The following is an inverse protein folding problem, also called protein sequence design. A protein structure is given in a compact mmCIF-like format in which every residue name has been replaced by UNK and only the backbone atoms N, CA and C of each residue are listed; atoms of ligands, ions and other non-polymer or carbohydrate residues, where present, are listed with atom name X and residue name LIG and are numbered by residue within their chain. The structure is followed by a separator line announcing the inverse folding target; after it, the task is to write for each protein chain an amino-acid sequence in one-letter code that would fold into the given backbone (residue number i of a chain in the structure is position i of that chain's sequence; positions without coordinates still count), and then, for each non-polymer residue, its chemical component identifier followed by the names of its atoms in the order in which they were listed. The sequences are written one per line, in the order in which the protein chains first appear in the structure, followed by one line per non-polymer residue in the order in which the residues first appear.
data_IF_790417234258
#
_entry.id   IF_790417234258
#
_cell.length_a   1.000
_cell.length_b   1.000
_cell.length_c   1.000
_cell.angle_alpha   90.00
_cell.angle_beta   90.00
_cell.angle_gamma   90.00
#
_symmetry.space_group_name_H-M   'P 1'
#
loop_
_entity.id
_entity.type
_entity.pdbx_description
1 polymer ?
#
# COMPACT_ATOMS: atom_id res chain seq x y z
N UNK A 1 -10.97 -14.78 8.07
CA UNK A 1 -10.28 -13.62 8.69
C UNK A 1 -8.61 -14.09 9.01
N UNK A 2 -8.25 -15.40 9.35
CA UNK A 2 -7.42 -16.14 9.55
C UNK A 2 -6.47 -16.53 8.59
N UNK A 3 -7.24 -16.66 7.70
CA UNK A 3 -6.64 -17.10 6.15
C UNK A 3 -5.66 -15.64 5.96
N UNK A 4 -6.57 -14.98 5.67
CA UNK A 4 -5.82 -13.83 4.88
C UNK A 4 -5.04 -13.15 6.25
N UNK A 5 -4.91 -13.28 7.41
CA UNK A 5 -3.94 -12.90 8.35
C UNK A 5 -2.51 -13.65 8.08
N UNK A 6 -3.12 -14.84 7.73
CA UNK A 6 -1.88 -16.03 7.86
C UNK A 6 -1.05 -15.99 6.42
N UNK A 7 -1.83 -15.18 5.79
CA UNK A 7 -0.72 -15.35 4.12
C UNK A 7 -0.32 -13.85 4.36
N UNK A 8 -1.05 -12.61 4.58
CA UNK A 8 -0.27 -11.13 4.74
C UNK A 8 0.70 -11.31 5.53
N UNK A 9 0.75 -11.85 6.72
CA UNK A 9 2.37 -11.84 7.57
C UNK A 9 3.46 -11.93 6.70
N UNK A 10 3.27 -13.33 5.98
CA UNK A 10 4.75 -13.79 5.40
C UNK A 10 4.78 -12.84 4.34
N UNK A 11 4.23 -12.27 3.62
CA UNK A 11 4.26 -11.97 2.32
C UNK A 11 4.84 -9.92 2.43
N UNK A 12 4.43 -9.83 3.50
CA UNK A 12 4.64 -8.55 4.18
C UNK A 12 6.33 -8.94 4.75
N UNK A 13 6.73 -9.84 5.47
CA UNK A 13 8.03 -9.74 5.72
C UNK A 13 8.52 -10.52 4.48
N UNK A 14 8.49 -11.01 3.76
CA UNK A 14 9.17 -11.29 2.48
C UNK A 14 9.28 -9.95 1.60
N UNK A 15 8.35 -8.72 1.40
CA UNK A 15 8.78 -7.69 0.91
C UNK A 15 9.53 -6.79 1.42
N UNK A 16 9.17 -6.83 3.05
CA UNK A 16 10.02 -6.21 3.88
C UNK A 16 11.64 -6.25 3.60
N UNK A 17 11.75 -7.56 3.51
CA UNK A 17 13.37 -8.03 3.20
C UNK A 17 13.85 -8.30 1.94
N UNK A 18 13.09 -8.39 0.90
CA UNK A 18 13.13 -7.77 -0.61
C UNK A 18 13.97 -6.30 -0.20
N UNK A 19 12.96 -5.41 0.15
CA UNK A 19 13.13 -3.97 -0.02
C UNK A 19 14.20 -3.90 0.83
N UNK A 20 14.32 -4.00 1.83
CA UNK A 20 16.03 -3.98 3.03
C UNK A 20 16.94 -4.75 2.84
N UNK A 21 17.22 -6.00 2.41
CA UNK A 21 18.53 -6.73 2.12
C UNK A 21 18.63 -7.07 0.92
N UNK A 22 17.90 -6.55 -0.05
CA UNK A 22 18.31 -7.25 -1.59
C UNK A 22 19.12 -6.03 -2.57
N UNK A 23 19.80 -6.54 -3.23
CA UNK A 23 20.90 -5.55 -4.07
C UNK A 23 19.37 -4.57 -5.21
N UNK A 24 18.64 -5.47 -5.84
CA UNK A 24 16.99 -5.29 -6.11
C UNK A 24 16.55 -4.43 -5.37
N UNK A 25 16.18 -4.61 -3.98
CA UNK A 25 15.73 -3.23 -3.02
C UNK A 25 16.47 -2.25 -3.33
N UNK A 26 17.76 -1.85 -3.54
CA UNK A 26 18.16 -0.66 -3.43
C UNK A 26 17.95 0.15 -4.45
N UNK A 27 18.55 -0.60 -5.58
CA UNK A 27 18.01 0.25 -6.95
C UNK A 27 16.90 0.39 -7.31
N UNK A 28 15.46 -0.25 -6.63
CA UNK A 28 14.31 0.33 -6.65
C UNK A 28 14.15 1.34 -6.01
N UNK A 29 14.83 2.25 -4.88
CA UNK A 29 14.85 3.21 -3.69
C UNK A 29 15.75 4.23 -4.36
N UNK A 30 16.65 3.73 -5.41
CA UNK A 30 17.87 4.91 -5.98
C UNK A 30 16.71 5.28 -7.36
N UNK A 31 16.17 4.36 -7.86
CA UNK A 31 14.94 4.99 -8.83
C UNK A 31 14.08 5.70 -8.57
N UNK A 32 13.50 5.21 -7.31
CA UNK A 32 12.71 6.69 -6.58
C UNK A 32 12.89 7.35 -6.46
N UNK A 33 14.08 7.97 -6.07
CA UNK A 33 14.87 9.05 -5.96
C UNK A 33 14.93 10.30 -6.55
N UNK A 34 15.38 9.48 -7.88
CA UNK A 34 16.55 10.39 -9.45
C UNK A 34 16.25 9.10 -10.33
N UNK A 35 15.79 9.19 -11.27
CA UNK A 35 15.69 8.03 -11.97
C UNK A 35 16.87 8.21 -12.78
N UNK A 36 17.49 9.34 -13.33
CA UNK A 36 18.48 10.31 -14.62
C UNK A 36 19.68 9.81 -13.70
N UNK A 37 19.78 10.20 -12.21
CA UNK A 37 20.77 9.93 -11.34
C UNK A 37 20.98 8.16 -11.23
N UNK A 38 19.93 7.17 -11.56
CA UNK A 38 20.23 6.32 -11.42
C UNK A 38 20.83 5.63 -12.29
N UNK A 39 20.12 6.25 -13.61
CA UNK A 39 20.92 5.47 -14.77
C UNK A 39 22.15 6.16 -15.27
N UNK A 40 22.84 7.24 -14.84
CA UNK A 40 23.68 7.41 -14.48
C UNK A 40 25.07 6.53 -13.92
N UNK A 41 24.81 5.94 -13.13
CA UNK A 41 25.65 5.05 -12.18
C UNK A 41 25.32 3.67 -13.07
N UNK A 42 24.92 3.18 -14.06
CA UNK A 42 24.65 2.12 -15.35
C UNK A 42 23.65 1.51 -14.36
N UNK A 43 22.30 1.64 -13.72
CA UNK A 43 21.19 0.97 -13.37
C UNK A 43 20.21 0.99 -14.46
N UNK A 44 19.89 0.07 -14.84
CA UNK A 44 18.68 0.18 -15.89
C UNK A 44 17.46 0.46 -15.36
N UNK A 45 16.95 1.50 -15.23
CA UNK A 45 15.72 2.16 -14.67
C UNK A 45 14.71 1.46 -15.29
N UNK A 46 14.72 0.91 -16.90
CA UNK A 46 13.52 0.56 -17.46
C UNK A 46 13.27 -1.39 -17.18
N UNK A 47 14.08 -1.88 -16.71
CA UNK A 47 14.38 -2.98 -16.47
C UNK A 47 13.03 -3.04 -14.84
N UNK A 48 14.00 -2.27 -13.70
CA UNK A 48 13.58 -2.22 -12.61
C UNK A 48 12.19 -2.00 -12.46
N UNK A 49 11.91 -0.77 -12.91
CA UNK A 49 10.64 -0.31 -13.36
C UNK A 49 9.88 -1.19 -13.43
N UNK A 50 9.76 -2.37 -14.62
CA UNK A 50 9.24 -3.12 -14.96
C UNK A 50 9.10 -4.46 -14.14
N UNK A 51 10.02 -4.56 -13.50
CA UNK A 51 10.21 -6.00 -12.39
C UNK A 51 9.50 -5.14 -10.92
N UNK A 52 9.80 -4.13 -10.30
CA UNK A 52 8.55 -3.59 -9.12
C UNK A 52 7.37 -3.25 -9.50
N UNK A 53 6.77 -3.11 -11.20
CA UNK A 53 5.51 -3.38 -11.74
C UNK A 53 5.22 -4.30 -11.45
N UNK A 54 6.23 -5.41 -12.05
CA UNK A 54 5.49 -6.81 -11.86
C UNK A 54 5.22 -7.61 -10.72
N UNK A 55 6.23 -6.95 -9.33
CA UNK A 55 5.81 -7.75 -8.19
C UNK A 55 4.65 -6.75 -7.93
N UNK A 56 4.47 -5.63 -7.97
CA UNK A 56 2.98 -4.80 -7.58
C UNK A 56 2.12 -5.71 -7.68
N UNK A 57 2.32 -5.80 -9.57
CA UNK A 57 0.86 -6.69 -9.97
C UNK A 57 0.49 -7.99 -9.28
N UNK A 58 1.95 -8.63 -8.89
CA UNK A 58 1.46 -10.04 -8.63
C UNK A 58 0.93 -9.86 -6.89
N UNK A 59 1.40 -9.30 -6.19
CA UNK A 59 0.71 -8.67 -4.96
C UNK A 59 -0.92 -8.64 -4.67
N UNK A 60 -0.96 -7.57 -5.99
CA UNK A 60 -2.56 -6.93 -6.21
C UNK A 60 -3.55 -8.47 -6.59
N UNK A 61 -2.99 -9.19 -7.02
CA UNK A 61 -3.75 -10.33 -7.84
C UNK A 61 -3.88 -11.06 -6.43
N UNK A 62 -2.49 -11.24 -6.02
CA UNK A 62 -2.80 -12.22 -4.74
C UNK A 62 -4.04 -11.69 -3.86
N UNK A 63 -3.84 -10.73 -3.04
CA UNK A 63 -4.66 -9.80 -2.01
C UNK A 63 -5.86 -9.70 -2.93
N UNK A 64 -6.44 -9.54 -4.50
CA UNK A 64 -7.22 -9.67 -4.83
C UNK A 64 -7.87 -10.78 -4.92
N UNK A 65 -7.49 -12.33 -5.62
CA UNK A 65 -8.13 -13.37 -5.30
C UNK A 65 -8.14 -13.85 -3.77
N UNK A 66 -7.33 -13.61 -2.68
CA UNK A 66 -7.74 -13.88 -1.13
C UNK A 66 -9.33 -13.10 -0.73
N UNK A 67 -9.60 -11.84 -1.36
CA UNK A 67 -10.78 -11.36 -1.07
C UNK A 67 -11.95 -11.75 -1.67
N UNK A 68 -12.03 -12.35 -2.96
CA UNK A 68 -12.68 -13.53 -3.61
C UNK A 68 -12.92 -14.67 -2.88
N UNK A 69 -12.32 -14.97 -1.90
CA UNK A 69 -12.78 -16.05 -1.00
C UNK A 69 -13.42 -15.88 0.08
N UNK A 70 -12.98 -14.66 0.49
CA UNK A 70 -13.94 -13.97 1.70
C UNK A 70 -15.33 -13.33 1.65
N UNK A 71 -15.63 -12.97 0.63
CA UNK A 71 -16.97 -12.13 0.26
C UNK A 71 -17.64 -13.16 -0.43
N UNK A 72 -17.60 -14.20 -1.03
CA UNK A 72 -18.48 -15.55 -1.82
C UNK A 72 -18.67 -14.92 -2.91
N UNK A 73 -18.55 -13.93 -3.79
CA UNK A 73 -18.32 -13.44 -5.01
C UNK A 73 -17.90 -12.19 -5.14
N UNK A 74 -17.89 -11.28 -6.74
CA UNK A 74 -17.65 -10.05 -7.42
C UNK A 74 -18.26 -9.73 -7.74
N UNK A 75 -19.26 -8.44 -7.28
CA UNK A 75 -19.96 -7.91 -8.33
C UNK A 75 -18.76 -6.64 -8.90
N UNK A 76 -19.40 -6.53 -10.35
CA UNK A 76 -18.08 -5.30 -11.00
C UNK A 76 -17.62 -4.13 -10.35
N UNK A 77 -19.02 -3.57 -10.01
CA UNK A 77 -18.65 -2.28 -9.10
C UNK A 77 -18.03 -2.47 -7.76
N UNK A 78 -17.73 -3.43 -7.73
CA UNK A 78 -16.67 -3.77 -6.27
C UNK A 78 -14.93 -2.77 -6.15
N UNK A 79 -14.79 -3.15 -7.77
CA UNK A 79 -13.25 -2.87 -8.42
C UNK A 79 -13.03 -1.24 -7.74
N UNK A 80 -14.37 -0.46 -8.37
CA UNK A 80 -13.98 1.12 -7.69
C UNK A 80 -13.60 0.96 -6.77
N UNK A 81 -14.79 0.48 -5.55
CA UNK A 81 -14.79 0.56 -4.58
C UNK A 81 -13.33 0.61 -3.73
N UNK A 82 -12.91 -0.86 -3.93
CA UNK A 82 -11.58 -1.41 -3.56
C UNK A 82 -10.56 -0.39 -4.10
N UNK A 83 -10.70 0.27 -5.18
CA UNK A 83 -8.97 1.13 -6.05
C UNK A 83 -8.96 1.90 -4.98
N UNK A 84 -10.15 2.72 -5.01
CA UNK A 84 -10.54 4.16 -3.83
C UNK A 84 -10.18 3.89 -2.52
N UNK A 85 -10.26 2.67 -2.03
CA UNK A 85 -9.96 2.62 -1.11
C UNK A 85 -8.68 2.07 -1.10
N UNK A 86 -7.74 1.47 -1.48
CA UNK A 86 -6.38 1.30 -2.08
C UNK A 86 -5.52 2.94 -1.64
N UNK A 87 -6.33 3.91 -2.53
CA UNK A 87 -5.73 4.90 -2.65
C UNK A 87 -5.57 5.72 -1.27
N UNK A 88 -7.13 5.50 -0.46
CA UNK A 88 -6.78 6.12 0.88
C UNK A 88 -5.70 5.37 1.40
N UNK A 89 -5.45 4.18 1.54
CA UNK A 89 -4.61 3.79 2.53
C UNK A 89 -2.83 3.83 1.75
N UNK A 90 -3.05 3.92 1.17
CA UNK A 90 -1.88 4.97 0.24
C UNK A 90 -1.28 6.11 0.60
N UNK A 91 -2.21 6.85 0.55
CA UNK A 91 -2.29 8.09 1.11
C UNK A 91 -2.06 8.56 2.69
N UNK A 92 -2.49 7.98 3.09
CA UNK A 92 -2.44 7.86 4.43
C UNK A 92 -1.31 7.62 5.47
N UNK A 93 -0.89 6.43 4.30
CA UNK A 93 0.45 6.08 4.78
C UNK A 93 1.58 6.60 4.41
N UNK A 94 1.61 7.25 3.68
CA UNK A 94 2.42 8.59 2.91
C UNK A 94 2.90 7.55 1.49
N UNK A 95 3.19 8.27 0.25
CA UNK A 95 4.10 7.82 -1.14
C UNK A 95 5.59 7.78 -1.00
N UNK A 96 5.82 6.23 -0.85
CA UNK A 96 7.24 5.81 -1.14
C UNK A 96 7.44 5.50 0.34
N UNK A 97 6.83 5.73 1.21
CA UNK A 97 6.96 4.50 2.33
C UNK A 97 6.52 3.59 3.28
N UNK A 98 6.99 2.24 2.60
CA UNK A 98 6.71 1.29 2.95
C UNK A 98 6.08 0.89 4.10
N UNK A 99 6.80 0.90 5.24
CA UNK A 99 6.48 1.27 6.99
C UNK A 99 4.88 1.79 7.01
N UNK A 100 4.92 3.04 6.70
CA UNK A 100 3.63 4.60 6.81
C UNK A 100 2.46 3.59 5.81
N UNK A 101 2.59 2.83 4.88
CA UNK A 101 1.96 2.29 3.99
C UNK A 101 1.45 1.37 5.25
N UNK A 102 1.86 -0.20 5.85
CA UNK A 102 1.71 -0.94 6.69
C UNK A 102 0.93 -0.11 7.81
N UNK A 103 1.10 0.35 8.32
CA UNK A 103 0.45 1.09 9.64
C UNK A 103 -0.85 1.77 9.23
N UNK A 104 -0.74 2.63 8.13
CA UNK A 104 -2.05 3.11 7.20
C UNK A 104 -3.00 1.75 7.02
N UNK A 105 -2.65 0.89 6.63
CA UNK A 105 -3.88 -0.01 5.99
C UNK A 105 -3.98 -0.94 7.42
N UNK A 106 -3.31 -0.88 8.75
CA UNK A 106 -3.47 -1.46 9.43
C UNK A 106 -4.87 -0.60 10.42
N UNK A 107 -4.49 0.57 10.27
CA UNK A 107 -5.19 1.71 11.10
C UNK A 107 -6.46 2.05 10.15
N UNK A 108 -6.72 2.01 9.19
CA UNK A 108 -7.64 1.73 8.13
C UNK A 108 -8.46 0.50 8.28
N UNK A 109 -8.23 -0.84 8.64
CA UNK A 109 -8.86 -2.09 8.63
C UNK A 109 -9.47 -2.22 10.06
N UNK A 110 -8.79 -1.91 11.03
CA UNK A 110 -9.56 -1.41 12.46
C UNK A 110 -10.36 -0.59 12.42
N UNK A 111 -10.22 0.75 11.41
CA UNK A 111 -11.45 1.33 11.80
C UNK A 111 -12.61 0.75 10.95
N UNK A 112 -12.38 0.58 9.84
CA UNK A 112 -13.73 -0.12 9.24
C UNK A 112 -14.08 -1.81 9.79
N UNK A 113 -13.21 -2.05 10.84
CA UNK A 113 -13.86 -3.06 11.16
C UNK A 113 -14.56 -2.62 12.50
N UNK A 114 -14.31 -1.78 13.32
CA UNK A 114 -15.02 -1.61 14.27
C UNK A 114 -16.65 -0.54 14.00
N UNK A 115 -16.08 0.28 13.00
CA UNK A 115 -17.71 0.84 12.39
C UNK A 115 -18.73 -0.15 11.62
N UNK A 116 -18.29 -1.44 11.16
CA UNK A 116 -19.09 -2.20 11.06
C UNK A 116 -20.15 -3.24 12.18
N UNK A 117 -19.54 -2.64 13.34
CA UNK A 117 -19.95 -3.49 14.35
C UNK A 117 -20.73 -2.34 15.20
N UNK A 118 -20.51 -0.98 15.10
CA UNK A 118 -21.16 -0.06 15.82
C UNK A 118 -22.21 0.03 14.46
N UNK A 119 -22.28 0.46 13.40
CA UNK A 119 -23.34 1.10 12.83
C UNK A 119 -22.79 1.12 11.26
N UNK A 120 -23.32 -0.18 10.67
CA UNK A 120 -23.34 -0.75 9.33
C UNK A 120 -23.51 0.12 8.18
N UNK A 121 -24.53 0.89 8.35
CA UNK A 121 -24.95 2.41 7.28
C UNK A 121 -23.60 3.34 7.24
N UNK A 122 -23.07 3.24 8.41
CA UNK A 122 -21.80 4.50 8.50
C UNK A 122 -20.50 3.82 7.84
N UNK A 123 -20.62 2.74 7.79
CA UNK A 123 -19.19 1.69 7.51
C UNK A 123 -18.81 2.64 5.79
N UNK A 124 -19.43 2.81 5.25
CA UNK A 124 -19.17 3.06 3.05
C UNK A 124 -18.32 4.52 3.37
N UNK A 125 -18.79 5.02 4.73
CA UNK A 125 -18.29 6.83 4.57
C UNK A 125 -17.27 6.64 5.51
N UNK A 126 -16.47 5.81 6.24
CA UNK A 126 -15.47 5.71 6.94
C UNK A 126 -14.16 5.71 6.12
N UNK A 127 -13.67 5.29 4.99
CA UNK A 127 -12.57 5.45 4.16
C UNK A 127 -12.44 7.00 3.96
N UNK A 128 -13.53 7.21 3.49
CA UNK A 128 -13.58 8.88 2.93
C UNK A 128 -13.09 9.77 3.85
N UNK A 129 -13.81 9.40 5.04
CA UNK A 129 -13.61 10.76 6.37
C UNK A 129 -12.00 10.31 7.07
N UNK A 130 -11.71 9.04 6.70
CA UNK A 130 -10.43 8.78 7.44
C UNK A 130 -9.17 9.46 6.36
N UNK A 131 -8.97 9.43 5.22
CA UNK A 131 -8.74 10.43 4.03
C UNK A 131 -8.58 11.43 4.80
N UNK A 132 -9.87 12.37 4.41
CA UNK A 132 -10.53 13.37 4.83
C UNK A 132 -9.44 14.17 6.09
N UNK A 133 -9.24 12.88 7.09
CA UNK A 133 -8.92 13.84 8.29
C UNK A 133 -7.46 13.65 8.04
N UNK A 134 -6.42 12.44 7.72
CA UNK A 134 -5.24 12.50 7.46
C UNK A 134 -4.61 13.15 6.61
N UNK A 135 -5.33 13.60 5.54
CA UNK A 135 -4.79 15.10 4.51
C UNK A 135 -4.99 16.24 5.33
N UNK A 136 -6.38 16.56 6.20
CA UNK A 136 -6.30 17.87 7.46
C UNK A 136 -4.76 18.05 8.17
N UNK A 137 -4.68 16.65 8.57
CA UNK A 137 -3.93 16.81 9.67
C UNK A 137 -2.25 16.36 9.49
N UNK A 138 -2.31 15.97 8.30
CA UNK A 138 -0.83 15.39 7.79
C UNK A 138 -0.60 15.05 6.24
N UNK A 139 -0.52 15.84 5.65
CA UNK A 139 -1.02 16.31 4.05
C UNK A 139 0.59 15.14 3.29
N UNK A 140 1.84 15.05 4.45
CA UNK A 140 2.82 14.29 3.72
C UNK A 140 2.61 12.73 3.98
N UNK A 141 1.12 12.40 4.63
CA UNK A 141 1.41 10.76 5.60
C UNK A 141 1.86 10.59 7.18
N UNK A 142 1.52 10.14 8.01
CA UNK A 142 2.13 9.43 9.27
C UNK A 142 3.22 9.54 9.50
N UNK A 143 4.18 8.98 8.42
CA UNK A 143 5.29 8.18 8.58
C UNK A 143 6.45 9.66 7.22
N UNK A 144 6.02 10.70 6.44
CA UNK A 144 6.98 11.29 5.92
C UNK A 144 8.38 11.45 6.09
N UNK A 145 9.27 10.94 5.80
CA UNK A 145 10.66 11.48 6.07
C UNK A 145 11.00 12.84 4.86
N UNK A 146 10.66 14.10 5.80
CA UNK A 146 11.03 15.34 4.82
C UNK A 146 12.80 15.17 4.79
N UNK A 147 12.93 14.90 3.23
CA UNK A 147 13.89 14.55 3.10
C UNK A 147 14.54 16.74 2.80
N UNK A 148 15.33 16.99 4.09
CA UNK A 148 16.00 18.17 4.21
C UNK A 148 17.08 18.03 3.29
N UNK A 149 17.19 18.53 2.19
CA UNK A 149 17.86 18.79 1.21
C UNK A 149 18.59 19.98 1.84
N UNK A 150 20.37 19.34 1.87
CA UNK A 150 20.96 20.81 2.28
C UNK A 150 22.13 20.07 1.26
#
# INVERSE_FOLDING_TARGET
WAVAAAVSVPVLLILFAYLGRTKLGRATRAVMASPDEAAAVGINVRTISALTFGIGVALAVGAGSLAIFMLGGVTPTEGVSITVVSFAVIVIGGLGNTLGTLVGGLVFGLASQLTLTFQPNWAALVPYALLLAVVLIRPSGILSRTRRLA
#
